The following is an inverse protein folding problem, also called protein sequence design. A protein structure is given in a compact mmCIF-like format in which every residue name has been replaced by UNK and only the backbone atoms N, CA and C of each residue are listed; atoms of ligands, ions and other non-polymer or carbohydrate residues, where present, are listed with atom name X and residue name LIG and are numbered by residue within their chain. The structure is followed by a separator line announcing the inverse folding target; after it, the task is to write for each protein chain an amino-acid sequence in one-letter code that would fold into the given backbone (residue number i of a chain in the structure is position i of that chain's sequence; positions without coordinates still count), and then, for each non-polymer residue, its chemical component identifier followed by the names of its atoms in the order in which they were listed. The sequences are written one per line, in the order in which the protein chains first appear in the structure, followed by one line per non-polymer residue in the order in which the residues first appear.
data_IF_338082118741
#
_entry.id   IF_338082118741
#
_cell.length_a   1.000
_cell.length_b   1.000
_cell.length_c   1.000
_cell.angle_alpha   90.00
_cell.angle_beta   90.00
_cell.angle_gamma   90.00
#
_symmetry.space_group_name_H-M   'P 1'
#
loop_
_entity.id
_entity.type
_entity.pdbx_description
1 polymer ?
#
# COMPACT_ATOMS: atom_id res chain seq x y z
N UNK A 1 2.86 -4.90 14.31
CA UNK A 1 1.63 -4.32 13.31
C UNK A 1 0.90 -5.26 12.90
N UNK A 2 -0.12 -4.47 12.57
CA UNK A 2 -1.49 -5.11 11.68
C UNK A 2 -1.82 -5.71 10.34
N UNK A 3 -0.60 -4.47 9.48
CA UNK A 3 -0.89 -4.47 8.18
C UNK A 3 0.31 -3.31 7.82
N UNK A 4 0.44 -4.01 6.50
CA UNK A 4 1.37 -2.93 5.65
C UNK A 4 0.29 -2.89 4.42
N UNK A 5 0.91 -1.02 4.20
CA UNK A 5 0.06 -0.51 2.80
C UNK A 5 1.40 0.33 1.86
N UNK A 6 1.57 0.06 0.62
CA UNK A 6 2.04 0.11 -0.23
C UNK A 6 1.48 0.81 -1.49
N UNK A 7 2.06 1.94 -2.17
CA UNK A 7 1.57 2.78 -2.90
C UNK A 7 2.06 1.95 -3.98
N UNK A 8 1.85 1.78 -5.43
CA UNK A 8 2.84 1.28 -6.73
C UNK A 8 1.98 1.59 -7.86
N UNK A 9 3.52 2.01 -8.92
CA UNK A 9 2.74 2.19 -10.54
C UNK A 9 2.88 0.77 -10.79
N UNK A 10 4.72 0.33 -10.50
CA UNK A 10 4.68 -1.18 -11.99
C UNK A 10 4.20 -2.40 -10.98
N UNK A 11 4.07 -2.63 -9.61
CA UNK A 11 4.43 -3.59 -8.94
C UNK A 11 6.03 -4.09 -7.86
N UNK A 12 6.60 -3.02 -8.29
CA UNK A 12 7.75 -3.30 -7.87
C UNK A 12 7.93 -3.47 -6.29
N UNK A 13 7.45 -2.64 -5.45
CA UNK A 13 7.76 -2.85 -4.08
C UNK A 13 6.47 -3.70 -3.51
N UNK A 14 5.83 -4.16 -4.47
CA UNK A 14 5.08 -5.78 -3.56
C UNK A 14 5.74 -6.88 -4.22
N UNK A 15 6.73 -6.56 -5.02
CA UNK A 15 6.98 -8.21 -5.06
C UNK A 15 8.51 -8.15 -4.69
N UNK A 16 9.02 -7.32 -4.40
CA UNK A 16 10.18 -7.11 -2.89
C UNK A 16 9.30 -7.52 -1.37
N UNK A 17 8.42 -7.08 -0.88
CA UNK A 17 7.51 -7.37 -0.20
C UNK A 17 7.11 -8.87 0.31
N UNK A 18 6.75 -9.18 -1.21
CA UNK A 18 6.52 -10.78 -1.18
C UNK A 18 7.15 -11.63 -0.95
N UNK A 19 8.44 -11.08 -1.09
CA UNK A 19 9.74 -11.76 -1.29
C UNK A 19 10.05 -11.83 0.16
N UNK A 20 9.81 -11.35 1.00
CA UNK A 20 10.21 -10.98 2.64
C UNK A 20 9.40 -11.73 3.31
N UNK A 21 7.69 -12.00 2.74
CA UNK A 21 6.69 -12.82 3.27
C UNK A 21 6.74 -12.53 4.53
N UNK A 22 5.83 -11.25 5.00
CA UNK A 22 5.61 -10.67 6.36
C UNK A 22 4.41 -11.50 6.57
N UNK A 23 4.21 -11.95 7.78
CA UNK A 23 3.39 -12.85 8.65
C UNK A 23 2.39 -11.75 8.86
N UNK A 24 1.84 -10.49 8.20
CA UNK A 24 1.00 -9.46 7.91
C UNK A 24 0.84 -9.12 6.85
N UNK A 25 -0.72 -8.90 6.62
CA UNK A 25 -1.39 -8.72 5.58
C UNK A 25 -0.66 -7.33 4.56
N UNK A 26 -0.63 -7.93 3.23
CA UNK A 26 -0.09 -6.42 2.75
C UNK A 26 -1.22 -5.85 1.73
N UNK A 27 -1.52 -4.75 1.62
CA UNK A 27 -2.30 -4.27 1.11
C UNK A 27 -1.46 -2.71 -0.02
N UNK A 28 -1.89 -3.37 -1.56
CA UNK A 28 -1.61 -2.16 -2.45
C UNK A 28 -2.61 -1.45 -2.69
N UNK A 29 -1.98 -0.21 -2.94
CA UNK A 29 -2.80 0.77 -3.08
C UNK A 29 -2.22 1.08 -4.67
N UNK A 30 -2.72 0.96 -6.27
CA UNK A 30 -2.44 0.66 -7.50
C UNK A 30 -2.68 1.67 -8.08
N UNK A 31 -2.10 2.17 -9.04
CA UNK A 31 -2.58 3.91 -9.88
C UNK A 31 -2.98 2.84 -10.99
N UNK A 32 -2.53 1.89 -11.24
CA UNK A 32 -3.07 0.80 -12.48
C UNK A 32 -4.04 -0.28 -12.60
N UNK A 33 -4.89 -0.83 -12.87
CA UNK A 33 -5.43 -1.73 -13.19
C UNK A 33 -5.05 -3.28 -13.30
N UNK A 34 -3.70 -2.85 -14.02
CA UNK A 34 -3.40 -4.15 -14.91
C UNK A 34 -2.24 -4.53 -13.67
N UNK A 35 -1.35 -3.57 -12.58
CA UNK A 35 -0.49 -3.55 -12.06
C UNK A 35 -1.24 -4.10 -11.01
N UNK A 36 -2.64 -4.18 -10.33
CA UNK A 36 -3.45 -4.20 -9.68
C UNK A 36 -3.25 -5.89 -9.32
N UNK A 37 -4.31 -6.12 -11.08
CA UNK A 37 -4.63 -7.75 -10.82
C UNK A 37 -2.96 -8.79 -11.13
N UNK A 38 -2.07 -8.26 -11.81
CA UNK A 38 -0.50 -8.88 -11.65
C UNK A 38 -0.28 -8.96 -10.15
N UNK A 39 -0.37 -8.66 -9.15
CA UNK A 39 -0.35 -8.41 -8.07
C UNK A 39 -0.86 -9.44 -7.09
N UNK A 40 -1.93 -9.57 -7.44
CA UNK A 40 -3.12 -10.47 -6.91
C UNK A 40 -2.61 -12.15 -7.76
N UNK A 41 -2.21 -12.04 -8.89
CA UNK A 41 -2.26 -13.48 -9.63
C UNK A 41 -0.98 -13.92 -9.61
N UNK A 42 -0.04 -13.10 -9.42
CA UNK A 42 1.03 -13.81 -8.99
C UNK A 42 2.32 -13.65 -7.61
N UNK A 43 1.76 -12.54 -6.99
CA UNK A 43 2.19 -12.47 -5.26
C UNK A 43 1.05 -12.19 -4.20
N UNK A 44 -0.30 -12.70 -4.72
CA UNK A 44 -1.14 -13.09 -3.55
C UNK A 44 -1.25 -11.77 -2.82
N UNK A 45 -1.25 -10.51 -3.35
CA UNK A 45 -1.12 -9.24 -2.51
C UNK A 45 -2.76 -8.69 -3.13
N UNK A 46 -3.48 -8.63 -2.08
CA UNK A 46 -4.46 -7.49 -2.20
C UNK A 46 -4.01 -6.59 -2.43
N UNK A 47 -4.54 -5.79 -3.69
CA UNK A 47 -4.59 -4.73 -4.61
C UNK A 47 -6.01 -4.25 -4.68
N UNK A 48 -6.12 -2.48 -4.22
CA UNK A 48 -6.79 -1.40 -4.19
C UNK A 48 -6.98 -0.53 -5.43
N UNK A 49 -7.43 0.10 -6.78
CA UNK A 49 -7.65 1.22 -7.66
C UNK A 49 -7.41 2.39 -6.99
N UNK A 50 -6.49 3.25 -6.93
CA UNK A 50 -6.01 4.34 -5.97
C UNK A 50 -5.76 5.23 -7.22
N UNK A 51 -6.29 6.54 -6.77
CA UNK A 51 -5.97 7.70 -7.92
C UNK A 51 -4.81 8.18 -6.93
N UNK A 52 -3.98 9.11 -7.87
CA UNK A 52 -2.15 10.18 -7.48
C UNK A 52 -3.20 11.25 -6.67
N UNK A 53 -3.01 11.24 -5.35
CA UNK A 53 -2.97 12.21 -4.55
C UNK A 53 -1.99 13.66 -4.16
N UNK A 54 -0.51 13.08 -4.91
CA UNK A 54 0.47 14.06 -4.69
C UNK A 54 0.93 14.39 -3.67
N UNK A 55 0.69 13.79 -2.21
CA UNK A 55 1.00 14.29 -0.94
C UNK A 55 1.05 12.94 -0.44
N UNK A 56 2.16 12.77 0.35
CA UNK A 56 1.76 11.63 1.57
C UNK A 56 1.19 11.42 2.84
N UNK A 57 0.17 12.69 2.94
CA UNK A 57 -0.51 12.93 3.77
C UNK A 57 -1.97 12.89 3.04
N UNK A 58 -2.17 12.96 2.01
CA UNK A 58 -3.38 12.07 0.85
C UNK A 58 -3.20 10.92 0.79
N UNK A 59 -2.24 10.67 0.43
CA UNK A 59 -2.18 8.38 0.25
C UNK A 59 -1.96 8.34 1.53
N UNK A 60 -1.96 8.40 2.50
CA UNK A 60 -1.94 7.66 4.03
C UNK A 60 -3.62 8.08 4.63
N UNK A 61 -4.73 9.26 4.46
CA UNK A 61 -5.57 9.20 4.90
C UNK A 61 -6.32 8.61 4.07
N UNK A 62 -6.51 8.30 2.40
CA UNK A 62 -7.06 7.47 1.63
C UNK A 62 -7.23 6.57 1.57
N UNK A 63 -5.89 5.43 1.81
CA UNK A 63 -5.68 4.42 2.42
C UNK A 63 -6.44 3.72 3.71
N UNK A 64 -6.02 4.81 4.54
CA UNK A 64 -6.75 4.52 5.64
C UNK A 64 -8.28 4.10 5.39
N UNK A 65 -9.07 5.30 4.98
CA UNK A 65 -10.52 5.04 4.75
C UNK A 65 -10.93 4.31 3.79
N UNK A 66 -10.47 3.70 2.91
CA UNK A 66 -10.36 2.90 2.15
C UNK A 66 -10.71 1.39 2.76
N UNK A 67 -9.52 1.23 3.61
CA UNK A 67 -9.20 -0.36 4.74
C UNK A 67 -10.04 -0.56 5.53
N UNK A 68 -10.40 0.66 6.67
CA UNK A 68 -11.71 1.27 7.32
C UNK A 68 -12.97 0.74 6.63
N UNK A 69 -13.24 1.14 5.78
CA UNK A 69 -14.29 1.24 5.12
C UNK A 69 -14.67 -0.85 4.65
N UNK A 70 -13.67 -1.16 3.54
CA UNK A 70 -13.49 -2.42 3.50
C UNK A 70 -13.50 -3.76 5.00
N UNK A 71 -13.46 -3.47 6.19
CA UNK A 71 -13.34 -3.93 7.15
C UNK A 71 -11.49 -4.59 7.44
N UNK A 72 -11.02 -4.19 6.62
CA UNK A 72 -9.07 -4.96 6.73
C UNK A 72 -8.43 -4.37 7.99
N UNK A 73 -8.96 -2.98 8.46
CA UNK A 73 -8.17 -2.73 9.77
C UNK A 73 -8.86 -2.07 10.64
N UNK A 74 -8.91 -1.67 12.11
CA UNK A 74 -9.89 -1.19 12.80
C UNK A 74 -8.84 0.14 13.70
N UNK A 75 -9.97 0.82 14.29
CA UNK A 75 -9.23 1.95 15.43
C UNK A 75 -8.52 1.05 16.28
N UNK A 76 -7.08 1.82 16.45
CA UNK A 76 -6.09 1.13 17.46
C UNK A 76 -5.05 0.60 17.01
N UNK A 77 -5.36 -0.28 15.46
CA UNK A 77 -4.26 -0.65 14.97
C UNK A 77 -2.78 -0.01 14.55
N UNK A 78 -2.07 -0.64 14.69
CA UNK A 78 -0.87 -0.39 13.94
C UNK A 78 -0.27 -0.65 12.98
N UNK A 79 -0.63 0.58 11.94
CA UNK A 79 -0.33 0.24 10.09
C UNK A 79 1.34 0.96 9.40
N UNK A 80 1.95 0.00 9.20
CA UNK A 80 3.17 0.57 8.67
C UNK A 80 2.65 1.01 7.11
N UNK A 81 3.44 1.65 6.61
CA UNK A 81 2.91 2.46 5.02
C UNK A 81 4.62 2.84 4.75
N UNK A 82 4.26 2.22 3.16
CA UNK A 82 5.56 2.34 2.60
C UNK A 82 5.17 2.91 1.27
N UNK A 83 5.52 4.11 0.85
CA UNK A 83 5.15 4.85 -0.57
C UNK A 83 6.46 6.31 -0.94
N UNK A 84 5.97 6.71 -1.86
CA UNK A 84 7.00 7.20 -2.42
C UNK A 84 6.65 7.04 -4.23
N UNK A 85 5.64 6.58 -4.47
CA UNK A 85 5.53 5.70 -6.05
C UNK A 85 5.25 6.92 -6.74
N UNK A 86 4.24 8.07 -6.15
CA UNK A 86 3.70 9.39 -6.53
C UNK A 86 4.86 10.46 -7.16
N UNK A 87 6.34 10.05 -6.58
CA UNK A 87 7.09 10.98 -6.70
C UNK A 87 8.50 10.13 -7.12
N UNK A 88 8.50 9.54 -8.46
CA UNK A 88 8.62 8.22 -9.01
C UNK A 88 10.29 9.18 -9.78
N UNK A 89 10.70 10.77 -10.14
CA UNK A 89 11.84 11.11 -10.34
C UNK A 89 12.61 11.17 -9.28
N UNK A 90 12.53 11.08 -7.90
CA UNK A 90 13.44 11.62 -7.06
C UNK A 90 13.85 9.91 -6.44
N UNK A 91 12.73 9.04 -6.79
CA UNK A 91 12.71 7.46 -6.05
C UNK A 91 13.15 7.67 -4.75
N UNK A 92 12.19 8.69 -3.99
CA UNK A 92 12.13 8.77 -2.58
C UNK A 92 11.04 7.97 -2.03
N UNK A 93 11.38 7.01 -1.34
CA UNK A 93 10.47 6.10 -0.80
C UNK A 93 10.74 6.07 0.71
N UNK A 94 9.76 6.33 1.03
CA UNK A 94 9.44 6.39 2.89
C UNK A 94 8.64 5.47 4.04
N UNK A 95 9.47 4.94 4.74
CA UNK A 95 8.72 3.98 5.77
C UNK A 95 7.79 4.88 7.17
N UNK A 96 6.62 4.74 7.32
CA UNK A 96 6.38 5.27 8.47
C UNK A 96 5.14 4.41 9.12
N UNK A 97 5.17 4.35 10.53
CA UNK A 97 3.94 3.27 11.33
C UNK A 97 2.87 4.30 11.93
N UNK A 98 1.99 3.88 12.22
CA UNK A 98 0.89 4.93 12.63
C UNK A 98 -0.11 4.24 12.89
N UNK A 99 -0.52 4.53 14.57
CA UNK A 99 -1.88 3.97 15.12
C UNK A 99 -3.05 4.94 14.31
N UNK A 100 -4.49 3.83 13.93
CA UNK A 100 -5.02 4.56 13.68
C UNK A 100 -6.16 5.03 14.42
#
# INVERSE_FOLDING_TARGET
VKAIIFDTWTGRTGRYLAEFRPKVPIYAMCYNSFTMRELALTYDIYGYKFEITGTKEGFVQNSLNILLEDGKISKGDLVGFIGGSFNDELGATYMEFKYI
#
